data_IF_416969745714
#
_entry.id   IF_416969745714
#
_cell.length_a   1.000
_cell.length_b   1.000
_cell.length_c   1.000
_cell.angle_alpha   90.00
_cell.angle_beta   90.00
_cell.angle_gamma   90.00
#
_symmetry.space_group_name_H-M   'P 1'
#
loop_
_entity.id
_entity.type
_entity.pdbx_description
1 polymer ?
#
# COMPACT_ATOMS: atom_id res chain seq x y z
N UNK A 1 33.53 -16.10 3.56
CA UNK A 1 32.56 -16.03 3.93
C UNK A 1 31.95 -15.44 4.81
N UNK A 2 30.89 -13.86 5.03
CA UNK A 2 31.03 -13.68 6.05
C UNK A 2 29.65 -13.62 5.84
N UNK A 3 29.10 -14.67 7.30
CA UNK A 3 27.37 -14.45 7.13
C UNK A 3 26.44 -13.59 7.33
N UNK A 4 25.59 -12.72 6.90
CA UNK A 4 24.76 -11.66 7.23
C UNK A 4 24.46 -11.55 8.71
N UNK A 5 24.79 -10.90 9.59
CA UNK A 5 23.95 -10.91 11.32
C UNK A 5 22.61 -10.17 11.22
N UNK A 6 21.83 -11.16 11.46
CA UNK A 6 20.32 -10.81 11.73
C UNK A 6 20.38 -9.95 12.57
N UNK A 7 20.08 -8.35 12.41
CA UNK A 7 19.71 -7.10 13.15
C UNK A 7 18.34 -7.71 14.11
N UNK A 8 18.78 -8.23 15.16
CA UNK A 8 17.67 -8.25 15.91
C UNK A 8 16.70 -6.84 16.22
N UNK A 9 15.61 -6.91 15.50
CA UNK A 9 14.78 -5.49 15.85
C UNK A 9 14.23 -5.25 17.38
N UNK A 10 14.29 -4.09 17.43
CA UNK A 10 14.08 -4.06 19.28
C UNK A 10 13.00 -4.02 19.30
N UNK A 11 12.02 -4.41 19.80
CA UNK A 11 10.31 -4.67 20.24
C UNK A 11 10.04 -3.49 20.18
N UNK A 12 8.90 -2.81 19.49
CA UNK A 12 8.65 -1.49 19.61
C UNK A 12 7.64 -1.78 21.14
N UNK A 13 7.90 -0.13 21.41
CA UNK A 13 7.12 0.17 22.95
C UNK A 13 5.46 0.19 22.42
N UNK A 14 4.39 0.08 23.46
CA UNK A 14 3.46 -0.24 23.69
C UNK A 14 2.52 1.41 22.84
N UNK A 15 2.63 2.16 23.61
CA UNK A 15 3.06 3.95 22.87
C UNK A 15 3.06 3.52 21.20
N UNK A 16 4.26 3.40 20.60
CA UNK A 16 4.46 3.64 19.47
C UNK A 16 3.51 2.37 18.69
N UNK A 17 3.08 0.91 19.29
CA UNK A 17 2.33 0.47 18.52
C UNK A 17 0.84 0.86 18.55
N UNK A 18 0.56 1.45 19.71
CA UNK A 18 -0.91 2.20 19.76
C UNK A 18 -0.98 3.64 18.57
N UNK A 19 0.28 4.29 18.55
CA UNK A 19 0.34 5.21 17.63
C UNK A 19 0.20 4.63 16.05
N UNK A 20 0.88 3.98 15.83
CA UNK A 20 1.03 3.25 14.69
C UNK A 20 -0.19 2.59 13.91
N UNK A 21 -1.15 1.67 15.09
CA UNK A 21 -2.16 1.66 14.75
C UNK A 21 -3.66 2.44 14.71
N UNK A 22 -3.44 3.61 15.00
CA UNK A 22 -4.38 4.78 14.67
C UNK A 22 -3.96 5.21 13.31
N UNK A 23 -2.87 5.18 12.95
CA UNK A 23 -2.33 6.19 11.68
C UNK A 23 -2.79 5.23 10.62
N UNK A 24 -2.67 3.91 10.96
CA UNK A 24 -3.04 2.26 9.70
C UNK A 24 -4.48 2.37 9.95
N UNK A 25 -5.32 3.19 10.39
CA UNK A 25 -6.98 3.01 10.73
C UNK A 25 -6.88 4.53 9.80
N UNK A 26 -6.59 5.59 10.25
CA UNK A 26 -6.53 6.57 9.35
C UNK A 26 -6.29 6.06 8.40
N UNK A 27 -5.35 5.92 7.49
CA UNK A 27 -4.62 5.65 5.94
C UNK A 27 -5.86 4.18 5.78
N UNK A 28 -6.47 3.56 6.49
CA UNK A 28 -7.37 2.21 5.84
C UNK A 28 -8.25 2.88 5.12
N UNK A 29 -9.21 4.45 5.86
CA UNK A 29 -9.93 5.10 5.26
C UNK A 29 -9.91 5.72 4.16
N UNK A 30 -8.70 6.04 3.70
CA UNK A 30 -8.17 6.65 2.28
C UNK A 30 -7.28 5.79 1.18
N UNK A 31 -6.83 4.52 2.16
CA UNK A 31 -6.68 3.34 1.17
C UNK A 31 -7.03 3.13 -0.01
N UNK A 32 -6.22 3.54 -1.17
CA UNK A 32 -6.85 2.63 -2.42
C UNK A 32 -6.55 1.36 -2.39
N UNK A 33 -7.12 0.38 -2.38
CA UNK A 33 -6.62 -0.83 -2.89
C UNK A 33 -6.18 -1.11 -4.33
N UNK A 34 -4.90 -0.70 -4.42
CA UNK A 34 -4.55 -0.98 -5.89
C UNK A 34 -3.90 -2.49 -6.52
N UNK A 35 -4.32 -2.87 -7.60
CA UNK A 35 -3.70 -3.54 -8.03
C UNK A 35 -4.50 -5.21 -8.98
N UNK A 36 -3.37 -6.17 -9.14
CA UNK A 36 -4.71 -7.32 -9.29
C UNK A 36 -5.46 -8.18 -8.89
N UNK A 37 -5.45 -8.41 -7.18
CA UNK A 37 -6.27 -8.39 -6.24
C UNK A 37 -7.60 -7.53 -5.96
N UNK A 38 -7.62 -6.39 -6.87
CA UNK A 38 -8.97 -5.89 -6.82
C UNK A 38 -9.46 -5.69 -8.14
N UNK A 39 -10.54 -6.37 -8.40
CA UNK A 39 -10.87 -6.81 -9.72
C UNK A 39 -11.90 -5.33 -10.32
N UNK A 40 -12.36 -4.13 -9.68
CA UNK A 40 -12.71 -3.54 -10.01
C UNK A 40 -10.94 -2.77 -10.57
N UNK A 41 -9.96 -2.48 -10.31
CA UNK A 41 -8.73 -1.94 -10.27
C UNK A 41 -8.23 -2.91 -11.80
N UNK A 42 -8.43 -4.02 -12.27
CA UNK A 42 -8.13 -4.28 -13.28
C UNK A 42 -9.60 -4.23 -14.22
N UNK A 43 -10.59 -4.44 -13.82
CA UNK A 43 -11.72 -3.95 -14.94
C UNK A 43 -11.82 -2.83 -15.84
N UNK A 44 -11.37 -1.43 -14.62
CA UNK A 44 -11.02 0.04 -14.97
C UNK A 44 -9.65 0.02 -15.85
N UNK A 45 -8.94 -0.84 -15.12
CA UNK A 45 -7.73 -1.08 -16.08
C UNK A 45 -7.82 -0.65 -17.64
N UNK A 46 -8.20 -2.44 -17.65
CA UNK A 46 -8.58 -2.94 -18.92
C UNK A 46 -9.33 -1.71 -20.27
N UNK A 47 -10.44 -0.99 -18.86
CA UNK A 47 -11.40 -0.07 -19.82
C UNK A 47 -10.55 0.96 -20.23
N UNK A 48 -9.76 1.39 -19.42
CA UNK A 48 -8.64 2.84 -19.80
C UNK A 48 -7.90 2.66 -20.90
N UNK A 49 -7.75 1.02 -21.11
CA UNK A 49 -6.55 0.38 -21.67
C UNK A 49 -4.70 0.79 -21.09
N UNK A 50 -5.13 1.22 -19.40
CA UNK A 50 -3.96 1.60 -18.64
C UNK A 50 -2.38 0.65 -18.98
N UNK A 51 -1.84 0.51 -19.18
CA UNK A 51 -0.83 -0.68 -19.17
C UNK A 51 -0.11 -0.73 -17.62
N UNK A 52 0.70 0.22 -17.21
CA UNK A 52 1.10 0.50 -15.65
C UNK A 52 0.14 0.75 -14.55
N UNK A 53 -0.46 0.30 -13.06
CA UNK A 53 -1.20 0.90 -12.58
C UNK A 53 -1.30 2.00 -11.91
N UNK A 54 0.22 2.93 -11.98
CA UNK A 54 0.46 4.03 -12.34
C UNK A 54 -0.43 5.16 -13.20
N UNK A 55 -0.71 4.55 -14.42
CA UNK A 55 -1.23 5.25 -15.36
C UNK A 55 -2.50 5.35 -14.92
N UNK A 56 -2.92 4.05 -14.56
CA UNK A 56 -4.71 4.43 -13.93
C UNK A 56 -4.78 5.66 -12.53
N UNK A 57 -3.75 5.43 -11.85
CA UNK A 57 -3.67 6.05 -10.53
C UNK A 57 -3.70 7.87 -10.93
N UNK A 58 -3.03 7.96 -11.99
CA UNK A 58 -2.57 9.32 -12.91
C UNK A 58 -4.08 9.94 -13.04
N UNK A 59 -4.91 8.94 -14.12
CA UNK A 59 -5.91 9.18 -14.51
C UNK A 59 -7.13 9.43 -13.36
N UNK A 60 -7.34 8.30 -11.99
CA UNK A 60 -7.94 8.81 -11.09
C UNK A 60 -7.62 10.00 -10.36
N UNK A 61 -6.51 10.43 -9.97
CA UNK A 61 -6.33 11.54 -9.06
C UNK A 61 -6.47 13.05 -10.35
N UNK A 62 -6.38 12.84 -11.43
CA UNK A 62 -7.14 14.14 -12.41
C UNK A 62 -8.54 14.11 -12.31
N UNK A 63 -9.39 13.23 -12.19
CA UNK A 63 -10.78 13.48 -12.57
C UNK A 63 -11.23 13.91 -11.25
#
# INVERSE_FOLDING_TARGET
MAEPATKQRKPMSEQARKRKRALDRERSRTQVNIGQAFSEWRELKEKEGCKADADLAFLLMRL
#
